data_IF_449591675953
#
_entry.id   IF_449591675953
#
_cell.length_a   1.000
_cell.length_b   1.000
_cell.length_c   1.000
_cell.angle_alpha   90.00
_cell.angle_beta   90.00
_cell.angle_gamma   90.00
#
_symmetry.space_group_name_H-M   'P 1'
#
loop_
_entity.id
_entity.type
_entity.pdbx_description
1 polymer ?
#
# COMPACT_ATOMS: atom_id res chain seq x y z
N UNK A 1 -2.52 20.08 7.00
CA UNK A 1 -2.82 19.82 6.14
C UNK A 1 -1.57 18.83 5.90
N UNK A 2 -0.42 18.91 7.00
CA UNK A 2 0.58 18.38 6.58
C UNK A 2 0.94 16.92 7.14
N UNK A 3 0.01 16.20 7.72
CA UNK A 3 0.20 14.84 7.92
C UNK A 3 0.14 13.40 6.57
N UNK A 4 -0.12 14.06 5.43
CA UNK A 4 -0.21 12.98 4.17
C UNK A 4 0.90 13.07 3.34
N UNK A 5 1.54 14.06 3.81
CA UNK A 5 2.44 14.25 3.27
C UNK A 5 4.18 13.06 3.63
N UNK A 6 4.42 13.61 4.65
CA UNK A 6 5.83 12.99 5.79
C UNK A 6 4.94 11.43 6.12
N UNK A 7 4.25 10.81 5.68
CA UNK A 7 3.50 9.55 6.16
C UNK A 7 3.77 8.82 5.21
N UNK A 8 3.47 9.25 3.54
CA UNK A 8 3.68 8.79 2.44
C UNK A 8 5.36 8.48 2.34
N UNK A 9 5.82 9.56 2.93
CA UNK A 9 7.31 9.03 2.67
C UNK A 9 8.38 7.90 3.05
N UNK A 10 7.41 7.88 4.82
CA UNK A 10 7.75 6.47 5.42
C UNK A 10 7.83 5.33 4.69
N UNK A 11 6.28 4.50 4.34
CA UNK A 11 6.29 3.60 3.76
C UNK A 11 6.94 3.53 2.59
N UNK A 12 7.01 4.70 2.02
CA UNK A 12 8.02 4.31 0.66
C UNK A 12 9.26 4.15 1.27
N UNK A 13 9.90 5.23 1.74
CA UNK A 13 11.24 4.76 2.61
C UNK A 13 11.53 3.26 3.02
N UNK A 14 10.76 2.81 4.24
CA UNK A 14 11.01 1.44 4.63
C UNK A 14 10.90 0.35 3.51
N UNK A 15 9.84 0.28 2.10
CA UNK A 15 9.74 -0.37 1.08
C UNK A 15 10.95 -0.21 0.24
N UNK A 16 11.84 0.53 0.36
CA UNK A 16 12.88 1.02 -0.63
C UNK A 16 14.10 0.50 0.54
N UNK A 17 14.34 0.45 1.79
CA UNK A 17 15.12 0.10 2.31
C UNK A 17 14.94 -1.72 2.84
N UNK A 18 13.94 -2.18 2.65
CA UNK A 18 13.41 -3.82 2.44
C UNK A 18 14.12 -4.36 1.22
N UNK A 19 13.96 -3.63 0.01
CA UNK A 19 14.11 -4.03 -1.32
C UNK A 19 15.61 -3.48 -1.50
N UNK A 20 16.12 -2.76 -0.70
CA UNK A 20 17.46 -2.72 -1.12
C UNK A 20 18.15 -3.97 0.02
N UNK A 21 18.20 -4.08 1.01
CA UNK A 21 18.46 -5.23 2.12
C UNK A 21 18.54 -6.27 1.54
N UNK A 22 17.02 -6.86 0.80
CA UNK A 22 16.74 -7.96 0.03
C UNK A 22 17.96 -8.57 -1.19
N UNK A 23 18.24 -7.21 -1.81
CA UNK A 23 18.59 -7.50 -3.09
C UNK A 23 20.29 -7.30 -2.83
N UNK A 24 21.05 -6.88 -1.65
CA UNK A 24 22.37 -7.19 -0.72
C UNK A 24 22.52 -8.36 -0.29
N UNK A 25 21.49 -8.81 0.35
CA UNK A 25 21.75 -10.60 1.06
C UNK A 25 21.81 -11.35 -0.46
N UNK A 26 20.58 -11.21 -1.19
CA UNK A 26 21.13 -12.19 -2.53
C UNK A 26 22.28 -11.81 -3.61
N UNK A 27 22.61 -10.70 -3.48
CA UNK A 27 24.04 -10.67 -4.04
C UNK A 27 25.03 -10.91 -3.31
N UNK A 28 24.85 -11.34 -2.61
CA UNK A 28 26.79 -12.12 -2.13
C UNK A 28 26.86 -13.38 -2.81
N UNK A 29 27.77 -13.20 -3.69
CA UNK A 29 28.77 -13.99 -4.34
C UNK A 29 27.75 -15.60 -3.84
N UNK A 30 28.20 -16.08 -2.36
CA UNK A 30 27.85 -17.68 -1.79
C UNK A 30 26.70 -17.88 -2.00
N UNK A 31 25.40 -16.68 -1.84
CA UNK A 31 24.17 -17.37 -2.26
C UNK A 31 23.70 -17.32 -3.62
N UNK A 32 24.58 -16.46 -4.44
CA UNK A 32 24.47 -16.40 -5.67
C UNK A 32 25.04 -18.38 -6.33
N UNK A 33 25.94 -18.32 -5.52
CA UNK A 33 26.78 -19.72 -5.77
C UNK A 33 25.86 -20.49 -5.90
N UNK A 34 24.95 -20.84 -4.52
CA UNK A 34 24.07 -22.03 -3.92
C UNK A 34 22.56 -22.05 -5.36
N UNK A 35 22.40 -20.81 -5.25
CA UNK A 35 21.25 -20.58 -6.28
C UNK A 35 21.68 -21.55 -8.05
N UNK A 36 22.81 -20.75 -7.98
CA UNK A 36 23.85 -21.84 -9.67
C UNK A 36 23.76 -22.98 -9.52
N UNK A 37 24.14 -24.25 -8.27
CA UNK A 37 24.32 -25.01 -8.12
C UNK A 37 22.71 -25.92 -8.14
N UNK A 38 22.13 -25.61 -7.75
CA UNK A 38 20.70 -26.46 -7.69
C UNK A 38 20.08 -25.61 -9.22
N UNK A 39 20.00 -24.67 -9.84
CA UNK A 39 19.34 -24.07 -11.33
C UNK A 39 20.33 -24.42 -12.48
N UNK A 40 21.49 -24.56 -12.39
CA UNK A 40 22.64 -24.30 -13.34
C UNK A 40 22.73 -26.37 -13.57
N UNK A 41 22.87 -26.88 -14.35
CA UNK A 41 23.53 -28.59 -14.29
C UNK A 41 24.47 -28.35 -13.89
N UNK A 42 24.99 -27.79 -14.54
CA UNK A 42 26.99 -27.30 -14.91
C UNK A 42 27.31 -27.60 -13.23
N UNK A 43 26.80 -26.48 -12.35
CA UNK A 43 27.20 -26.62 -10.95
C UNK A 43 26.53 -27.45 -10.27
N UNK A 44 25.83 -28.72 -10.79
CA UNK A 44 25.60 -29.39 -9.70
C UNK A 44 26.74 -30.50 -8.96
N UNK A 45 26.50 -30.54 -7.56
CA UNK A 45 27.25 -31.23 -6.93
C UNK A 45 28.99 -30.82 -6.85
N UNK A 46 28.73 -29.02 -7.60
CA UNK A 46 30.25 -28.38 -6.77
C UNK A 46 29.90 -27.70 -5.45
N UNK A 47 31.17 -27.44 -4.94
CA UNK A 47 31.10 -26.63 -3.67
C UNK A 47 30.57 -25.05 -3.90
N UNK A 48 30.10 -24.39 -3.15
CA UNK A 48 29.85 -23.30 -3.28
C UNK A 48 30.43 -22.39 -3.29
N UNK A 49 32.19 -22.78 -2.73
CA UNK A 49 32.96 -22.15 -2.37
C UNK A 49 33.81 -22.11 -3.92
N UNK A 50 33.92 -22.77 -4.50
CA UNK A 50 34.28 -22.91 -5.99
C UNK A 50 33.34 -22.28 -7.24
N UNK A 51 31.97 -22.72 -6.93
CA UNK A 51 31.24 -21.82 -7.49
C UNK A 51 31.22 -20.10 -7.29
N UNK A 52 31.54 -19.78 -5.95
CA UNK A 52 31.13 -18.68 -6.26
C UNK A 52 32.58 -17.88 -6.55
N UNK A 53 33.93 -18.51 -6.74
CA UNK A 53 35.26 -17.90 -7.60
C UNK A 53 35.14 -18.13 -8.85
N UNK A 54 33.59 -18.93 -9.43
CA UNK A 54 33.25 -18.86 -11.06
C UNK A 54 32.55 -17.64 -11.30
N UNK A 55 32.58 -16.64 -9.87
CA UNK A 55 31.33 -15.38 -10.87
C UNK A 55 32.76 -14.04 -10.91
N UNK A 56 32.33 -13.83 -11.89
CA UNK A 56 33.09 -12.51 -12.22
C UNK A 56 33.21 -11.39 -11.65
N UNK A 57 33.82 -10.42 -11.37
CA UNK A 57 33.20 -9.22 -10.88
C UNK A 57 32.43 -9.17 -9.39
N UNK A 58 32.27 -8.04 -9.15
CA UNK A 58 30.97 -7.91 -8.27
C UNK A 58 29.41 -8.07 -9.15
N UNK A 59 28.51 -8.21 -8.22
CA UNK A 59 27.22 -8.68 -9.20
C UNK A 59 26.76 -7.07 -9.08
N UNK A 60 25.84 -6.77 -9.98
CA UNK A 60 25.64 -5.10 -10.23
C UNK A 60 23.82 -6.06 -9.67
N UNK A 61 23.29 -4.76 -8.63
CA UNK A 61 22.37 -4.75 -7.82
C UNK A 61 21.42 -3.47 -8.18
N UNK A 62 20.25 -3.29 -8.54
CA UNK A 62 19.53 -2.15 -9.05
C UNK A 62 20.07 -1.64 -10.03
N UNK A 63 21.36 -1.70 -11.14
CA UNK A 63 21.65 -0.47 -11.55
C UNK A 63 21.78 -0.81 -13.24
N UNK A 64 21.01 -1.35 -14.12
CA UNK A 64 21.46 -1.66 -15.15
C UNK A 64 20.08 -1.66 -15.77
N UNK A 65 19.91 -0.20 -16.54
CA UNK A 65 18.55 -0.29 -17.68
C UNK A 65 19.10 -1.35 -19.03
N UNK A 66 18.91 -2.25 -19.60
CA UNK A 66 18.86 -3.26 -20.68
C UNK A 66 18.26 -2.31 -21.65
N UNK A 67 18.86 -2.13 -22.61
CA UNK A 67 18.21 -1.26 -24.27
C UNK A 67 17.99 -2.74 -24.73
N UNK A 68 16.44 -2.91 -25.33
CA UNK A 68 15.83 -3.68 -25.57
C UNK A 68 16.34 -3.94 -27.47
N UNK A 69 17.12 -4.21 -27.31
CA UNK A 69 17.46 -4.34 -28.93
C UNK A 69 19.10 -4.58 -29.55
N UNK A 70 20.02 -4.42 -28.68
CA UNK A 70 21.25 -4.80 -28.63
C UNK A 70 21.94 -6.53 -28.87
N UNK A 71 21.47 -6.85 -30.66
CA UNK A 71 22.05 -8.05 -30.89
C UNK A 71 23.70 -7.33 -31.90
N UNK A 72 24.65 -7.51 -30.62
CA UNK A 72 26.16 -7.34 -30.86
C UNK A 72 26.05 -7.73 -32.17
N UNK A 73 25.58 -7.28 -33.04
CA UNK A 73 26.00 -7.47 -34.55
C UNK A 73 26.66 -5.43 -35.06
N UNK A 74 28.09 -5.82 -35.10
CA UNK A 74 28.80 -4.37 -35.93
C UNK A 74 27.88 -4.71 -37.53
N UNK A 75 27.04 -4.25 -38.00
CA UNK A 75 26.54 -4.38 -39.66
C UNK A 75 27.55 -3.23 -40.17
N UNK A 76 28.42 -3.54 -41.20
CA UNK A 76 29.30 -2.44 -41.81
C UNK A 76 28.77 -2.62 -43.27
N UNK A 77 28.32 -1.31 -43.45
CA UNK A 77 27.49 -1.56 -45.28
C UNK A 77 28.44 -2.18 -46.24
N UNK A 78 27.95 -3.16 -46.69
CA UNK A 78 29.04 -3.92 -47.77
C UNK A 78 29.01 -3.30 -49.11
N UNK A 79 28.88 -1.96 -49.06
CA UNK A 79 29.31 -1.28 -50.07
C UNK A 79 29.92 -0.21 -49.87
N UNK A 80 30.28 0.37 -48.73
CA UNK A 80 31.41 1.86 -48.24
C UNK A 80 31.99 1.46 -47.10
N UNK A 81 31.79 0.38 -46.00
CA UNK A 81 32.73 0.24 -45.29
C UNK A 81 32.77 1.67 -43.90
N UNK A 82 31.89 2.14 -43.94
CA UNK A 82 31.55 3.53 -43.02
C UNK A 82 30.77 2.61 -42.25
N UNK A 83 30.77 3.71 -40.43
CA UNK A 83 29.49 2.78 -39.46
C UNK A 83 28.98 3.92 -39.22
N UNK A 84 27.87 3.14 -39.82
CA UNK A 84 26.43 3.71 -39.59
C UNK A 84 25.95 3.95 -38.50
N UNK A 85 26.21 5.61 -38.40
CA UNK A 85 25.71 5.68 -36.65
C UNK A 85 24.08 6.43 -37.14
N UNK A 86 23.44 5.82 -36.74
CA UNK A 86 22.27 6.74 -36.81
C UNK A 86 21.66 7.87 -36.26
N UNK A 87 21.42 9.41 -36.87
CA UNK A 87 21.01 10.57 -36.39
C UNK A 87 19.49 10.59 -35.92
N UNK A 88 19.24 9.83 -34.64
CA UNK A 88 17.65 10.14 -33.80
C UNK A 88 17.71 11.81 -34.02
N UNK A 89 17.20 12.08 -34.53
CA UNK A 89 16.24 13.37 -34.44
C UNK A 89 14.95 13.34 -34.23
N UNK A 90 14.22 12.55 -33.46
CA UNK A 90 12.97 12.86 -33.51
C UNK A 90 12.42 11.78 -31.92
N UNK A 91 11.54 12.79 -30.98
CA UNK A 91 11.08 11.92 -30.04
C UNK A 91 11.78 11.34 -29.10
N UNK A 92 11.71 12.65 -28.12
CA UNK A 92 12.05 12.70 -26.08
C UNK A 92 10.53 12.74 -25.65
N UNK A 93 10.16 11.38 -25.76
CA UNK A 93 9.30 10.69 -25.12
C UNK A 93 9.60 9.45 -24.20
N UNK A 94 10.32 9.83 -22.67
CA UNK A 94 9.77 9.33 -21.51
C UNK A 94 10.12 7.70 -21.78
N UNK A 95 11.15 6.93 -21.92
CA UNK A 95 11.44 5.90 -20.87
C UNK A 95 10.73 4.41 -21.16
N UNK A 96 10.31 4.45 -22.30
CA UNK A 96 9.69 3.54 -22.79
C UNK A 96 11.23 2.69 -23.16
N UNK A 97 11.86 1.66 -22.50
CA UNK A 97 12.06 0.32 -22.95
C UNK A 97 13.62 0.13 -21.63
N UNK A 98 13.59 0.89 -20.53
CA UNK A 98 14.33 0.36 -19.48
C UNK A 98 13.87 -0.45 -18.93
N UNK A 99 13.67 -1.89 -18.98
CA UNK A 99 14.14 -3.11 -18.12
C UNK A 99 15.16 -3.06 -17.40
N UNK A 100 14.67 -2.71 -15.95
CA UNK A 100 15.29 -2.95 -15.03
C UNK A 100 15.62 -4.24 -14.21
N UNK A 101 16.86 -5.07 -14.02
CA UNK A 101 16.89 -5.93 -13.22
C UNK A 101 17.49 -5.95 -11.67
N UNK A 102 17.37 -6.73 -11.27
CA UNK A 102 17.63 -6.96 -10.05
C UNK A 102 18.62 -7.32 -9.07
N UNK A 103 19.14 -8.21 -10.29
CA UNK A 103 21.09 -8.67 -9.86
C UNK A 103 21.09 -8.86 -11.06
N UNK A 104 22.15 -8.49 -11.60
CA UNK A 104 23.04 -9.09 -12.32
C UNK A 104 24.74 -9.69 -12.37
N UNK A 105 24.83 -10.66 -12.93
CA UNK A 105 26.24 -11.08 -12.76
C UNK A 105 27.01 -12.01 -13.77
N UNK A 106 27.81 -12.38 -13.89
CA UNK A 106 28.53 -12.74 -14.93
C UNK A 106 29.51 -14.13 -14.66
N UNK A 107 29.39 -15.20 -14.94
CA UNK A 107 29.81 -16.33 -14.27
C UNK A 107 30.54 -17.71 -15.49
N UNK A 108 31.67 -17.54 -15.22
CA UNK A 108 32.41 -18.57 -16.05
C UNK A 108 31.87 -19.88 -15.84
N UNK A 109 31.37 -20.66 -17.39
CA UNK A 109 30.95 -21.78 -17.80
C UNK A 109 32.36 -22.57 -18.42
N UNK A 110 32.03 -23.74 -18.51
CA UNK A 110 32.79 -24.65 -19.44
C UNK A 110 32.68 -23.93 -21.51
N UNK A 111 31.91 -23.20 -21.68
CA UNK A 111 31.61 -22.60 -22.74
C UNK A 111 32.15 -21.38 -23.10
N UNK A 112 32.40 -20.83 -21.74
CA UNK A 112 32.76 -19.01 -21.77
C UNK A 112 32.36 -18.58 -20.57
N UNK A 113 31.98 -17.34 -20.90
CA UNK A 113 31.60 -16.33 -19.40
C UNK A 113 29.88 -16.43 -20.16
N UNK A 114 29.42 -16.60 -19.39
CA UNK A 114 27.74 -16.36 -19.32
C UNK A 114 27.35 -15.48 -18.14
N UNK A 115 26.21 -14.66 -18.89
CA UNK A 115 25.57 -13.26 -18.11
C UNK A 115 24.43 -13.78 -17.46
N UNK A 116 24.04 -13.93 -16.20
CA UNK A 116 23.31 -14.94 -15.35
C UNK A 116 22.71 -13.60 -14.70
N UNK A 117 20.92 -13.17 -14.93
CA UNK A 117 20.27 -12.04 -14.49
C UNK A 117 18.92 -12.69 -13.74
N UNK A 118 18.91 -12.34 -12.52
CA UNK A 118 17.95 -12.59 -11.53
C UNK A 118 16.72 -11.59 -11.15
N UNK A 119 15.64 -11.95 -11.08
CA UNK A 119 14.22 -10.94 -11.28
C UNK A 119 14.02 -11.47 -9.57
N UNK A 120 13.55 -10.16 -8.37
CA UNK A 120 13.37 -10.61 -7.66
C UNK A 120 12.17 -10.49 -6.83
N UNK A 121 10.95 -11.83 -6.48
CA UNK A 121 10.02 -10.96 -5.91
C UNK A 121 9.81 -11.60 -4.53
N UNK A 122 10.23 -10.58 -4.21
CA UNK A 122 10.32 -10.55 -2.22
C UNK A 122 8.94 -10.29 -1.20
N UNK A 123 8.50 -12.02 -0.91
CA UNK A 123 7.33 -12.01 -0.13
C UNK A 123 7.72 -11.66 1.54
N UNK A 124 6.64 -11.17 1.72
CA UNK A 124 6.90 -10.59 3.44
C UNK A 124 6.53 -11.34 4.45
N UNK A 125 5.91 -12.66 4.04
CA UNK A 125 5.23 -13.48 5.16
C UNK A 125 6.01 -14.40 6.43
N UNK A 126 7.19 -14.29 6.65
CA UNK A 126 8.01 -15.26 7.41
C UNK A 126 8.50 -14.72 8.64
N UNK A 127 9.10 -15.11 9.51
CA UNK A 127 9.95 -14.34 10.66
C UNK A 127 11.46 -14.75 10.33
N UNK A 128 12.38 -13.97 10.84
CA UNK A 128 13.72 -13.63 10.60
C UNK A 128 13.94 -15.60 11.06
N UNK A 129 14.00 -16.09 12.15
CA UNK A 129 14.10 -17.34 12.74
C UNK A 129 13.78 -18.44 11.59
N UNK A 130 13.13 -18.13 10.97
CA UNK A 130 12.42 -18.99 10.29
C UNK A 130 12.88 -19.17 8.85
N UNK A 131 13.13 -17.99 8.47
CA UNK A 131 13.71 -17.59 7.29
C UNK A 131 14.80 -17.91 7.24
N UNK A 132 15.85 -18.11 8.05
CA UNK A 132 17.24 -18.55 8.61
C UNK A 132 17.06 -19.65 8.86
N UNK A 133 16.10 -20.63 9.12
CA UNK A 133 15.92 -21.95 9.57
C UNK A 133 16.01 -22.69 7.91
N UNK A 134 14.86 -22.12 7.18
CA UNK A 134 14.76 -22.77 5.45
C UNK A 134 16.11 -21.94 4.42
N UNK A 135 16.66 -21.05 4.82
CA UNK A 135 17.88 -20.72 4.26
C UNK A 135 19.48 -22.11 4.56
N UNK A 136 18.98 -22.10 5.73
CA UNK A 136 20.64 -23.35 6.38
C UNK A 136 19.93 -24.42 5.96
N UNK A 137 18.60 -25.01 6.34
CA UNK A 137 18.09 -26.75 5.96
C UNK A 137 17.81 -27.42 4.70
N UNK A 138 16.84 -26.04 3.62
CA UNK A 138 16.44 -26.32 2.68
C UNK A 138 16.85 -26.42 1.55
N UNK A 139 18.01 -25.26 2.14
CA UNK A 139 18.59 -24.72 0.76
C UNK A 139 20.18 -24.90 0.81
N UNK A 140 20.56 -25.38 2.01
CA UNK A 140 21.62 -25.33 2.29
C UNK A 140 22.77 -24.10 2.28
N UNK A 141 22.20 -23.15 2.42
CA UNK A 141 23.23 -21.92 2.38
C UNK A 141 23.56 -21.61 3.93
N UNK A 142 24.78 -21.36 4.11
CA UNK A 142 25.44 -21.31 5.71
C UNK A 142 25.49 -19.64 6.12
N UNK A 143 24.38 -20.27 6.81
CA UNK A 143 24.06 -18.50 7.51
C UNK A 143 24.44 -18.09 8.57
N UNK A 144 25.87 -18.58 8.95
CA UNK A 144 27.10 -18.90 10.21
C UNK A 144 27.63 -17.09 10.10
N UNK A 145 27.67 -16.98 8.77
CA UNK A 145 28.32 -15.22 8.49
C UNK A 145 27.33 -14.68 9.21
N UNK A 146 27.98 -13.24 9.43
CA UNK A 146 27.62 -12.35 10.30
C UNK A 146 26.82 -11.34 9.58
N UNK A 147 27.30 -11.46 8.18
CA UNK A 147 26.56 -10.20 7.71
C UNK A 147 25.24 -10.98 7.06
N UNK A 148 24.96 -12.26 6.72
CA UNK A 148 23.57 -12.76 6.07
C UNK A 148 22.63 -13.12 7.38
N UNK A 149 23.10 -13.19 8.62
CA UNK A 149 22.55 -12.90 9.60
C UNK A 149 21.53 -11.55 10.23
N UNK A 150 22.70 -10.57 9.71
CA UNK A 150 22.18 -9.00 10.53
C UNK A 150 21.20 -8.50 9.22
N UNK A 151 21.46 -8.66 7.86
CA UNK A 151 20.88 -8.50 6.86
C UNK A 151 19.65 -9.07 6.64
N UNK A 152 19.30 -10.51 7.46
CA UNK A 152 17.94 -11.38 7.58
C UNK A 152 16.91 -10.43 8.90
N UNK A 153 17.89 -10.08 9.53
CA UNK A 153 17.21 -9.49 10.85
C UNK A 153 16.42 -7.63 10.25
N UNK A 154 17.76 -7.03 9.97
CA UNK A 154 17.30 -5.79 9.28
C UNK A 154 15.69 -6.43 8.37
N UNK A 155 15.81 -6.69 7.50
CA UNK A 155 14.58 -7.27 6.70
C UNK A 155 13.63 -7.20 7.50
N UNK A 156 13.63 -8.14 8.65
CA UNK A 156 12.02 -8.64 9.43
C UNK A 156 11.97 -7.37 10.59
N UNK A 157 12.49 -6.78 10.77
CA UNK A 157 12.42 -5.85 12.32
C UNK A 157 11.29 -4.71 10.88
N UNK A 158 12.27 -4.27 9.50
CA UNK A 158 12.13 -3.62 9.08
C UNK A 158 10.50 -3.78 8.55
N UNK A 159 9.79 -5.21 8.34
CA UNK A 159 8.57 -5.94 7.91
C UNK A 159 7.35 -5.38 9.17
N UNK A 160 7.88 -5.98 10.12
CA UNK A 160 7.35 -5.57 11.71
C UNK A 160 7.05 -4.36 12.04
N UNK A 161 7.90 -3.49 11.87
CA UNK A 161 7.94 -1.78 11.72
C UNK A 161 6.27 -1.34 10.77
N UNK A 162 6.48 -2.21 9.32
CA UNK A 162 5.33 -1.50 8.58
C UNK A 162 4.30 -1.99 8.62
N UNK A 163 4.32 -2.94 9.20
CA UNK A 163 2.94 -3.74 9.75
C UNK A 163 2.12 -3.13 10.91
N UNK A 164 3.09 -3.10 12.09
CA UNK A 164 2.56 -1.89 13.15
C UNK A 164 2.52 -1.00 13.13
N UNK A 165 2.98 -0.01 12.21
CA UNK A 165 2.79 1.19 11.51
C UNK A 165 1.39 1.12 10.89
N UNK A 166 1.23 0.02 9.79
CA UNK A 166 -0.18 0.14 9.09
C UNK A 166 -1.47 0.06 10.10
N UNK A 167 -0.94 -1.27 11.30
CA UNK A 167 -2.07 -1.27 12.26
C UNK A 167 -2.73 -0.27 12.81
N UNK A 168 -1.98 0.59 13.48
CA UNK A 168 -1.98 1.58 14.36
C UNK A 168 -2.75 2.80 13.66
N UNK A 169 -2.56 2.93 11.87
CA UNK A 169 -2.83 3.73 10.98
C UNK A 169 -4.32 3.61 10.65
N UNK A 170 -4.46 2.48 10.34
CA UNK A 170 -5.58 1.85 10.27
C UNK A 170 -6.82 1.77 11.73
N UNK A 171 -6.57 1.30 12.47
CA UNK A 171 -7.45 1.59 13.99
C UNK A 171 -7.54 3.44 13.73
N UNK A 172 -6.70 4.03 13.64
CA UNK A 172 -7.07 5.57 13.93
C UNK A 172 -7.66 6.25 12.93
N UNK A 173 -7.32 6.12 11.38
CA UNK A 173 -8.55 6.18 10.17
C UNK A 173 -9.64 6.10 10.76
N UNK A 174 -9.78 4.56 11.24
CA UNK A 174 -11.34 4.15 11.44
C UNK A 174 -11.97 4.77 12.76
N UNK A 175 -10.81 5.24 14.03
CA UNK A 175 -11.81 5.68 14.74
C UNK A 175 -12.16 7.27 14.22
N UNK A 176 -11.36 7.98 13.26
CA UNK A 176 -12.35 9.13 13.47
C UNK A 176 -12.91 9.22 12.01
N UNK A 177 -12.90 8.53 11.10
CA UNK A 177 -14.15 8.13 10.10
C UNK A 177 -15.38 7.85 10.73
N UNK A 178 -15.58 6.69 12.03
CA UNK A 178 -16.42 6.50 12.99
C UNK A 178 -17.08 7.62 13.17
N UNK A 179 -16.22 8.44 14.21
CA UNK A 179 -16.96 9.73 15.20
C UNK A 179 -17.40 10.67 13.57
N UNK A 180 -17.07 10.69 13.04
CA UNK A 180 -17.35 11.96 11.96
C UNK A 180 -18.62 11.69 11.60
N UNK A 181 -18.68 10.78 11.67
CA UNK A 181 -20.18 9.84 10.39
C UNK A 181 -20.76 9.81 12.11
N UNK A 182 -20.83 9.21 13.15
CA UNK A 182 -21.52 9.52 14.35
C UNK A 182 -22.13 10.53 14.52
N UNK A 183 -21.04 11.82 14.00
CA UNK A 183 -21.45 13.17 14.42
C UNK A 183 -22.62 13.60 13.50
N UNK A 184 -22.25 13.56 12.03
CA UNK A 184 -23.24 14.31 10.80
C UNK A 184 -24.85 13.09 11.76
N UNK A 185 -24.82 11.95 11.42
CA UNK A 185 -26.33 11.33 12.02
C UNK A 185 -26.74 12.02 13.52
N UNK A 186 -25.90 11.86 14.21
CA UNK A 186 -26.62 12.69 15.51
C UNK A 186 -27.04 14.06 15.18
N UNK A 187 -26.54 14.87 14.31
CA UNK A 187 -26.85 15.69 14.33
C UNK A 187 -27.86 16.37 13.21
N UNK A 188 -28.41 15.51 12.55
CA UNK A 188 -29.08 15.46 11.19
C UNK A 188 -30.90 14.65 12.14
N UNK A 189 -30.34 13.52 12.89
CA UNK A 189 -31.15 13.46 14.03
C UNK A 189 -31.99 14.37 14.70
N UNK A 190 -31.05 14.80 15.68
CA UNK A 190 -31.33 16.26 16.18
C UNK A 190 -32.38 17.26 15.88
N UNK A 191 -31.52 17.77 14.70
CA UNK A 191 -32.38 18.69 13.78
C UNK A 191 -33.73 17.98 13.50
N UNK A 192 -34.03 17.04 13.23
CA UNK A 192 -35.20 16.49 12.70
C UNK A 192 -36.31 16.46 13.67
N UNK A 193 -36.10 16.18 15.07
CA UNK A 193 -36.81 15.51 16.20
C UNK A 193 -36.90 16.73 16.61
N UNK A 194 -36.31 17.97 16.67
CA UNK A 194 -36.37 19.15 17.68
C UNK A 194 -37.24 19.96 16.24
N UNK A 195 -37.26 19.48 14.59
CA UNK A 195 -38.25 20.01 14.11
C UNK A 195 -39.49 20.00 14.23
N UNK A 196 -39.83 18.57 14.27
CA UNK A 196 -40.96 17.93 14.62
C UNK A 196 -41.85 18.45 15.51
N UNK A 197 -40.89 18.10 16.71
CA UNK A 197 -41.57 18.73 18.09
C UNK A 197 -41.65 19.82 18.28
N UNK A 198 -40.74 20.89 17.73
CA UNK A 198 -41.41 22.23 18.28
C UNK A 198 -42.62 22.41 17.07
N UNK A 199 -42.50 21.85 16.10
CA UNK A 199 -44.07 22.20 15.52
C UNK A 199 -45.17 21.87 15.79
N UNK A 200 -45.15 20.57 16.61
CA UNK A 200 -46.22 20.09 17.05
C UNK A 200 -46.94 21.03 18.49
N UNK A 201 -45.63 21.13 19.08
CA UNK A 201 -45.71 21.78 20.04
C UNK A 201 -46.42 23.31 19.95
N UNK A 202 -45.83 24.27 18.70
CA UNK A 202 -46.34 25.64 18.63
C UNK A 202 -47.56 25.40 18.04
N UNK A 203 -47.93 24.60 17.73
CA UNK A 203 -49.43 24.22 16.68
C UNK A 203 -50.43 24.04 17.75
N UNK A 204 -49.64 22.95 18.74
CA UNK A 204 -51.28 22.98 19.75
C UNK A 204 -50.71 24.30 20.86
N UNK A 205 -50.22 25.07 20.84
CA UNK A 205 -49.77 26.32 21.59
C UNK A 205 -51.07 27.36 21.21
N UNK A 206 -50.67 27.57 19.77
CA UNK A 206 -51.56 28.48 18.94
C UNK A 206 -52.55 28.00 18.79
N UNK A 207 -53.53 26.42 18.78
CA UNK A 207 -54.50 26.53 18.62
C UNK A 207 -55.14 26.73 20.39
N UNK A 208 -54.45 26.67 21.19
CA UNK A 208 -55.06 26.73 22.86
C UNK A 208 -55.41 28.03 23.19
N UNK A 209 -54.60 29.19 22.52
CA UNK A 209 -54.73 30.27 22.67
C UNK A 209 -55.90 30.96 21.51
N UNK A 210 -56.52 30.32 20.63
CA UNK A 210 -57.19 30.72 20.21
C UNK A 210 -58.73 29.88 21.02
N UNK A 211 -58.40 28.78 21.49
CA UNK A 211 -59.64 28.02 22.16
C UNK A 211 -60.35 29.22 23.28
N UNK A 212 -59.07 29.82 24.36
CA UNK A 212 -58.76 30.29 25.26
C UNK A 212 -59.45 31.87 24.85
N UNK A 213 -59.30 32.63 23.70
CA UNK A 213 -60.08 33.55 23.05
C UNK A 213 -61.01 33.61 22.68
N UNK A 214 -61.80 32.39 22.17
CA UNK A 214 -62.88 32.35 22.09
C UNK A 214 -63.82 32.18 23.23
N UNK A 215 -63.11 31.03 24.21
CA UNK A 215 -64.21 31.28 25.31
C UNK A 215 -64.60 32.72 26.50
N UNK A 216 -63.38 33.68 26.18
CA UNK A 216 -63.46 34.61 26.81
C UNK A 216 -64.58 35.54 26.08
N UNK A 217 -65.07 34.96 25.11
CA UNK A 217 -65.86 36.31 24.07
C UNK A 217 -67.30 35.70 24.34
N UNK A 218 -67.31 34.66 24.71
CA UNK A 218 -68.82 34.13 25.11
C UNK A 218 -69.30 32.89 24.43
N UNK A 219 -68.60 32.29 23.13
CA UNK A 219 -68.60 31.19 22.21
C UNK A 219 -69.07 30.04 23.03
N UNK A 220 -70.31 29.13 22.57
CA UNK A 220 -70.70 27.99 23.60
C UNK A 220 -69.57 27.11 23.29
N UNK A 221 -69.49 25.91 24.10
CA UNK A 221 -68.45 24.80 23.91
C UNK A 221 -68.83 24.20 22.57
N UNK A 222 -70.26 23.98 22.08
CA UNK A 222 -70.55 23.09 20.84
C UNK A 222 -70.40 24.08 19.67
N UNK A 223 -69.90 25.41 19.69
CA UNK A 223 -69.41 26.39 18.66
C UNK A 223 -68.22 26.35 19.01
N UNK A 224 -67.22 26.07 19.74
CA UNK A 224 -65.71 25.72 19.93
C UNK A 224 -65.48 24.54 19.06
N UNK A 225 -66.55 23.44 19.43
CA UNK A 225 -66.12 22.27 18.85
C UNK A 225 -66.13 22.00 17.46
N UNK A 226 -66.95 23.05 17.28
CA UNK A 226 -67.47 23.12 15.50
C UNK A 226 -66.44 24.02 14.95
N UNK A 227 -65.67 24.85 15.22
CA UNK A 227 -64.94 25.30 14.25
C UNK A 227 -63.57 24.77 14.92
N UNK A 228 -63.14 24.42 16.04
CA UNK A 228 -61.76 23.89 16.26
C UNK A 228 -61.49 22.35 15.74
N UNK A 229 -62.50 21.59 15.41
CA UNK A 229 -62.21 19.91 15.29
C UNK A 229 -62.06 19.10 16.55
N UNK A 230 -62.22 19.67 17.64
CA UNK A 230 -61.68 19.19 19.05
C UNK A 230 -62.76 18.11 19.91
N UNK A 231 -62.71 17.52 20.62
CA UNK A 231 -63.67 16.62 21.68
C UNK A 231 -63.64 18.00 22.72
N UNK A 232 -64.86 18.40 23.14
CA UNK A 232 -65.44 18.50 24.04
C UNK A 232 -64.75 18.48 25.48
N UNK A 233 -63.90 17.60 25.67
CA UNK A 233 -62.72 16.84 26.74
C UNK A 233 -61.66 17.52 26.04
N UNK A 234 -61.00 18.12 25.14
CA UNK A 234 -59.73 18.45 25.19
C UNK A 234 -59.62 19.89 24.98
N UNK A 235 -60.95 20.37 24.74
CA UNK A 235 -61.28 21.81 25.01
C UNK A 235 -61.71 22.64 26.22
N UNK A 236 -62.41 21.23 27.37
CA UNK A 236 -62.50 21.86 28.87
C UNK A 236 -61.05 21.54 29.56
N UNK A 237 -60.01 20.41 28.77
CA UNK A 237 -58.81 20.55 29.59
C UNK A 237 -57.92 21.61 29.11
N UNK A 238 -58.49 22.52 28.25
CA UNK A 238 -57.76 23.80 27.81
C UNK A 238 -58.30 24.97 28.50
N UNK A 239 -59.51 24.74 29.13
CA UNK A 239 -60.55 26.11 29.67
C UNK A 239 -60.14 26.20 31.10
N UNK A 240 -60.17 25.03 31.83
CA UNK A 240 -59.74 24.89 32.61
C UNK A 240 -58.83 25.18 33.64
#
# INVERSE_FOLDING_TARGET
>A
MDNELVYSADATYQKVQYDASAKRLLGQKIILAHILIRVVDEFKGMDAETVASLIEGEPYISQVPVEPGLTNKEMVDAGTGERIVGLNTESSEIDEGKVYFDIIFYVRMRDGLAKMIINLEASQTMTAEQKLKLIKQEYDIPVDRHSIREEVKIMCNLSEGVEEMGCVKGEAAGMIAGRAEGEKIGEARGKAIGRSEGRLEGKSEERADIILKMHKKGYSLEQIMDVTEMSEAEIKAIIE
#
